data_IF_304066962871
#
_entry.id   IF_304066962871
#
_cell.length_a   1.000
_cell.length_b   1.000
_cell.length_c   1.000
_cell.angle_alpha   90.00
_cell.angle_beta   90.00
_cell.angle_gamma   90.00
#
_symmetry.space_group_name_H-M   'P 1'
#
loop_
_entity.id
_entity.type
_entity.pdbx_description
1 polymer ?
#
# COMPACT_ATOMS: atom_id res chain seq x y z
N UNK A 1 -2.08 -7.93 0.87
CA UNK A 1 -2.65 -6.78 -0.37
C UNK A 1 -1.89 -7.00 -1.64
N UNK A 2 -2.88 -7.46 -2.62
CA UNK A 2 -1.55 -7.21 -3.82
C UNK A 2 -0.88 -6.55 -4.62
N UNK A 3 -0.33 -5.18 -4.99
CA UNK A 3 0.08 -4.48 -6.01
C UNK A 3 -0.86 -4.01 -6.80
N UNK A 4 -1.32 -4.75 -7.15
CA UNK A 4 -2.20 -4.20 -8.75
C UNK A 4 -3.92 -3.53 -8.08
N UNK A 5 -4.12 -4.56 -6.63
CA UNK A 5 -5.15 -3.66 -5.95
C UNK A 5 -4.71 -2.37 -5.54
N UNK A 6 -3.90 -2.51 -4.58
CA UNK A 6 -3.18 -1.02 -4.20
C UNK A 6 -3.02 -0.14 -5.08
N UNK A 7 -2.81 0.04 -6.55
CA UNK A 7 -2.56 0.66 -7.34
C UNK A 7 -3.75 1.11 -8.53
N UNK A 8 -4.62 0.07 -7.93
CA UNK A 8 -5.52 0.59 -8.67
C UNK A 8 -6.76 1.74 -8.19
N UNK A 9 -6.67 1.69 -6.70
CA UNK A 9 -7.10 2.93 -6.23
C UNK A 9 -6.28 4.63 -6.97
N UNK A 10 -5.17 4.52 -6.73
CA UNK A 10 -4.34 5.39 -7.47
C UNK A 10 -4.86 5.74 -8.75
N UNK A 11 -5.33 4.47 -9.82
CA UNK A 11 -5.42 5.29 -11.05
C UNK A 11 -6.61 5.23 -10.74
N UNK A 12 -7.60 4.76 -10.42
CA UNK A 12 -9.28 5.88 -9.82
C UNK A 12 -9.04 7.35 -9.58
N UNK A 13 -8.42 7.64 -8.58
CA UNK A 13 -8.19 8.88 -8.41
C UNK A 13 -7.84 9.46 -9.91
N UNK A 14 -6.69 9.26 -10.74
CA UNK A 14 -5.76 9.82 -11.45
C UNK A 14 -7.73 10.01 -12.76
N UNK A 15 -7.89 8.88 -12.83
CA UNK A 15 -8.95 9.27 -13.72
C UNK A 15 -10.27 10.22 -13.38
N UNK A 16 -10.31 10.63 -12.07
CA UNK A 16 -10.89 11.10 -11.35
C UNK A 16 -10.86 13.06 -12.47
N UNK A 17 -9.68 12.89 -11.65
CA UNK A 17 -9.13 14.31 -11.77
C UNK A 17 -8.47 14.03 -13.11
N UNK A 18 -8.90 12.98 -14.55
CA UNK A 18 -8.83 13.92 -15.68
C UNK A 18 -6.84 13.33 -16.36
N UNK A 19 -6.71 12.62 -15.41
CA UNK A 19 -5.15 12.90 -15.66
C UNK A 19 -4.79 11.45 -16.61
N UNK A 20 -3.75 12.50 -18.08
CA UNK A 20 -3.90 11.22 -19.07
C UNK A 20 -2.17 11.33 -19.05
N UNK A 21 -1.22 11.31 -18.48
CA UNK A 21 -0.28 11.73 -18.81
C UNK A 21 0.76 11.34 -17.46
N UNK A 22 1.32 10.20 -17.03
CA UNK A 22 2.11 10.01 -15.64
C UNK A 22 3.85 9.66 -15.96
N UNK A 23 4.68 10.51 -15.26
CA UNK A 23 5.72 9.80 -15.16
C UNK A 23 5.69 8.76 -14.05
N UNK A 24 6.54 8.13 -14.65
CA UNK A 24 7.30 7.25 -13.25
C UNK A 24 8.54 7.18 -13.21
N UNK A 25 9.00 6.86 -11.67
CA UNK A 25 10.43 6.60 -10.91
C UNK A 25 10.39 5.81 -10.01
N UNK A 26 11.12 4.73 -9.85
CA UNK A 26 11.07 3.78 -9.04
C UNK A 26 12.16 3.60 -8.59
N UNK A 27 12.72 2.13 -7.67
CA UNK A 27 13.51 1.35 -7.33
C UNK A 27 13.84 0.57 -8.84
N UNK A 28 15.46 0.51 -8.81
CA UNK A 28 15.88 -0.51 -10.20
C UNK A 28 16.09 -1.92 -9.72
N UNK A 29 14.87 -2.16 -9.25
CA UNK A 29 14.64 -3.71 -8.62
C UNK A 29 13.58 -4.22 -8.76
N UNK A 30 13.04 -5.24 -8.33
CA UNK A 30 11.78 -6.25 -8.31
C UNK A 30 10.92 -5.50 -8.00
N UNK A 31 10.92 -4.68 -6.94
CA UNK A 31 10.06 -3.99 -6.12
C UNK A 31 10.04 -2.64 -7.07
N UNK A 32 10.61 -1.93 -7.81
CA UNK A 32 9.95 -0.85 -8.89
C UNK A 32 9.67 -1.06 -9.98
N UNK A 33 10.34 -3.14 -10.45
CA UNK A 33 9.27 -3.56 -11.27
C UNK A 33 7.92 -3.82 -11.33
N UNK A 34 7.40 -4.48 -9.97
CA UNK A 34 6.01 -5.34 -9.33
C UNK A 34 5.57 -3.44 -9.65
N UNK A 35 5.75 -2.24 -9.04
CA UNK A 35 5.29 -0.92 -9.05
C UNK A 35 4.97 -0.18 -11.01
N UNK A 36 5.52 -0.69 -11.58
CA UNK A 36 5.99 0.17 -13.12
C UNK A 36 4.88 -1.06 -13.46
N UNK A 37 4.75 -2.18 -13.58
CA UNK A 37 4.22 -3.24 -14.30
C UNK A 37 2.69 -2.74 -13.76
N UNK A 38 2.21 -2.85 -12.23
CA UNK A 38 1.12 -2.76 -12.01
C UNK A 38 0.08 -1.54 -12.77
N UNK A 39 0.67 -0.16 -12.67
CA UNK A 39 0.56 0.69 -12.80
C UNK A 39 0.36 0.70 -14.59
N UNK A 40 1.43 0.04 -15.29
CA UNK A 40 1.30 0.14 -16.67
C UNK A 40 -0.06 -0.84 -17.08
N UNK A 41 -0.16 -1.91 -16.73
CA UNK A 41 -1.47 -2.68 -16.73
C UNK A 41 -2.74 -1.82 -16.42
N UNK A 42 -2.75 -0.59 -15.86
CA UNK A 42 -3.67 -0.47 -15.08
C UNK A 42 -4.13 0.88 -16.28
N UNK A 43 -3.08 1.30 -16.64
CA UNK A 43 -3.31 2.57 -17.85
C UNK A 43 -3.97 2.16 -18.94
N UNK A 44 -4.74 1.44 -19.25
CA UNK A 44 -5.84 0.91 -20.77
C UNK A 44 -6.75 1.54 -20.10
N UNK A 45 -7.22 0.66 -19.18
CA UNK A 45 -8.92 0.28 -18.07
C UNK A 45 -8.81 1.61 -17.59
N UNK A 46 -7.75 2.78 -17.37
CA UNK A 46 -7.99 4.02 -16.39
C UNK A 46 -7.97 5.44 -17.65
N UNK A 47 -7.29 4.97 -18.48
CA UNK A 47 -6.88 5.83 -19.93
C UNK A 47 -6.21 6.95 -19.89
N UNK A 48 -5.06 6.32 -19.37
CA UNK A 48 -3.80 7.16 -19.03
C UNK A 48 -2.46 6.31 -19.93
N UNK A 49 -1.52 7.26 -20.14
CA UNK A 49 -0.58 6.77 -20.28
C UNK A 49 0.96 6.75 -19.53
N UNK A 50 1.75 6.33 -19.40
CA UNK A 50 2.95 6.05 -18.47
C UNK A 50 3.70 6.50 -19.90
N UNK A 51 4.55 7.95 -19.27
CA UNK A 51 5.55 8.62 -20.22
C UNK A 51 7.11 8.66 -19.88
N UNK A 52 7.48 7.97 -18.75
CA UNK A 52 8.46 8.14 -18.45
C UNK A 52 8.51 6.73 -17.82
N UNK A 53 9.93 6.03 -17.55
CA UNK A 53 10.19 4.82 -16.43
C UNK A 53 11.61 5.16 -16.50
N UNK A 54 11.80 5.75 -15.45
CA UNK A 54 13.07 6.15 -14.78
C UNK A 54 13.43 5.28 -13.34
N UNK A 55 14.62 5.28 -13.54
CA UNK A 55 15.26 4.46 -12.13
C UNK A 55 16.29 4.76 -11.25
N UNK A 56 15.92 4.53 -10.18
CA UNK A 56 17.48 4.56 -8.89
C UNK A 56 17.53 3.73 -7.63
N UNK A 57 18.82 3.44 -7.72
CA UNK A 57 19.23 2.50 -6.19
C UNK A 57 18.68 3.03 -5.37
N UNK A 58 18.05 2.47 -4.06
CA UNK A 58 17.71 2.24 -2.97
C UNK A 58 18.85 3.22 -2.25
N UNK A 59 19.98 3.18 -2.85
CA UNK A 59 21.19 3.90 -1.57
C UNK A 59 21.77 5.14 -2.32
N UNK A 60 20.63 5.62 -3.42
CA UNK A 60 20.89 6.54 -4.33
C UNK A 60 20.65 7.91 -3.56
N UNK A 61 21.75 8.55 -3.07
CA UNK A 61 21.45 10.32 -2.78
C UNK A 61 20.76 11.02 -3.54
N UNK A 62 20.97 11.06 -4.72
CA UNK A 62 20.31 12.07 -5.98
C UNK A 62 19.87 11.12 -7.01
N UNK A 63 18.67 12.29 -7.65
CA UNK A 63 18.05 11.32 -8.37
C UNK A 63 18.02 12.25 -9.72
N UNK A 64 18.44 13.66 -9.63
CA UNK A 64 18.96 14.85 -10.21
C UNK A 64 18.28 14.56 -11.78
N UNK A 65 19.23 13.68 -12.50
CA UNK A 65 19.37 13.14 -13.59
C UNK A 65 17.64 12.53 -14.09
N UNK A 66 17.28 11.81 -13.27
CA UNK A 66 15.80 11.06 -13.43
C UNK A 66 14.62 12.19 -13.67
N UNK A 67 14.81 13.01 -12.80
CA UNK A 67 13.61 14.33 -12.52
C UNK A 67 13.69 15.21 -13.18
N UNK A 68 14.89 15.66 -14.24
CA UNK A 68 15.27 15.97 -15.59
C UNK A 68 14.54 15.98 -16.44
N UNK A 69 14.58 14.51 -16.62
CA UNK A 69 13.60 13.67 -17.73
C UNK A 69 12.37 13.78 -18.12
N UNK A 70 11.62 13.46 -16.40
CA UNK A 70 10.47 13.78 -16.30
C UNK A 70 10.25 15.06 -16.16
N UNK A 71 9.99 15.70 -15.87
CA UNK A 71 10.36 17.55 -15.95
C UNK A 71 10.03 17.55 -17.96
N UNK A 72 11.00 17.35 -18.39
CA UNK A 72 11.05 17.34 -20.00
C UNK A 72 9.97 16.45 -20.47
N UNK A 73 9.65 15.62 -19.67
CA UNK A 73 8.36 14.77 -20.95
C UNK A 73 6.59 15.36 -20.12
N UNK A 74 7.12 16.63 -19.37
CA UNK A 74 5.87 16.82 -18.67
C UNK A 74 4.28 16.22 -18.29
N UNK A 75 4.47 15.60 -17.50
CA UNK A 75 3.35 14.99 -16.78
C UNK A 75 2.64 15.37 -16.30
N UNK A 76 1.10 14.90 -16.23
CA UNK A 76 0.10 15.58 -15.61
C UNK A 76 0.41 15.15 -14.19
N UNK A 77 1.46 13.80 -14.13
CA UNK A 77 1.22 13.55 -12.30
C UNK A 77 2.38 12.32 -12.35
N UNK A 78 2.78 12.42 -11.29
CA UNK A 78 4.57 11.40 -10.88
C UNK A 78 3.96 10.41 -10.59
N UNK A 79 4.11 9.04 -10.40
CA UNK A 79 4.58 8.07 -9.12
C UNK A 79 5.90 7.59 -9.00
N UNK A 80 5.71 7.35 -7.41
CA UNK A 80 7.17 7.31 -6.95
C UNK A 80 6.87 5.50 -6.93
N UNK A 81 7.38 4.90 -7.58
CA UNK A 81 7.98 3.61 -6.60
C UNK A 81 8.45 3.19 -6.57
N UNK A 82 8.81 3.82 -4.57
CA UNK A 82 10.04 3.67 -3.72
C UNK A 82 9.31 2.80 -2.59
N UNK A 83 10.13 2.71 -2.12
CA UNK A 83 9.23 2.76 -0.40
C UNK A 83 9.94 3.04 0.59
N UNK A 84 9.96 3.18 1.63
CA UNK A 84 10.39 3.52 2.91
C UNK A 84 10.94 5.21 3.05
N UNK A 85 11.85 5.08 3.54
CA UNK A 85 12.72 6.00 3.72
C UNK A 85 13.49 7.06 2.45
N UNK A 86 14.23 5.73 1.00
CA UNK A 86 14.32 5.90 0.32
C UNK A 86 13.72 6.70 -0.87
N UNK A 87 12.37 6.28 -0.57
CA UNK A 87 11.36 6.88 -1.57
C UNK A 87 11.21 8.81 -1.15
N UNK A 88 11.69 9.25 -0.33
CA UNK A 88 11.76 10.73 0.03
C UNK A 88 13.17 11.56 -1.15
N UNK A 89 13.60 10.51 -1.88
CA UNK A 89 14.76 10.93 -2.65
C UNK A 89 13.85 11.62 -3.96
N UNK A 90 13.06 11.03 -4.68
CA UNK A 90 12.52 11.28 -5.51
C UNK A 90 11.55 12.67 -5.01
N UNK A 91 10.65 12.07 -4.15
CA UNK A 91 9.83 13.48 -4.04
C UNK A 91 10.48 14.70 -3.54
N UNK A 92 11.26 14.50 -2.80
CA UNK A 92 12.04 16.05 -2.53
C UNK A 92 12.51 16.69 -3.53
N UNK A 93 13.38 15.87 -4.90
CA UNK A 93 14.01 16.43 -5.85
C UNK A 93 12.90 17.01 -7.09
N UNK A 94 11.45 16.26 -6.86
CA UNK A 94 10.43 16.64 -7.99
C UNK A 94 9.83 17.66 -7.37
N UNK A 95 9.71 18.18 -5.51
CA UNK A 95 9.24 19.48 -5.31
C UNK A 95 10.03 20.52 -5.09
N UNK A 96 11.61 20.35 -4.97
CA UNK A 96 12.63 21.38 -5.01
C UNK A 96 12.36 21.84 -6.45
N UNK A 97 12.78 20.99 -7.84
CA UNK A 97 12.45 21.55 -9.17
C UNK A 97 10.65 22.07 -9.85
N UNK A 98 10.19 22.50 -8.66
CA UNK A 98 8.50 23.15 -8.68
C UNK A 98 7.85 22.10 -9.58
N UNK A 99 7.87 20.89 -9.62
CA UNK A 99 6.51 20.05 -10.15
C UNK A 99 5.10 20.21 -9.81
N UNK A 100 4.22 20.59 -10.38
CA UNK A 100 3.09 20.97 -9.85
C UNK A 100 1.96 19.85 -9.67
N UNK A 101 2.03 19.20 -10.64
CA UNK A 101 0.83 17.79 -10.54
C UNK A 101 1.48 16.99 -9.42
N UNK A 102 -0.04 16.56 -9.07
CA UNK A 102 -0.16 15.49 -7.96
C UNK A 102 0.97 14.23 -7.85
N UNK A 103 2.00 13.93 -6.70
CA UNK A 103 2.73 13.09 -6.68
C UNK A 103 2.07 12.01 -6.01
N UNK A 104 1.77 10.79 -6.92
CA UNK A 104 1.87 9.70 -6.15
C UNK A 104 2.69 8.86 -5.77
N UNK A 105 2.67 8.02 -4.48
CA UNK A 105 3.28 7.07 -4.12
C UNK A 105 2.94 5.82 -4.12
N UNK A 106 3.07 4.72 -3.43
CA UNK A 106 3.01 2.76 -3.65
C UNK A 106 2.83 3.09 -1.53
N UNK A 107 2.01 1.86 -1.77
CA UNK A 107 1.93 1.37 0.00
C UNK A 107 3.29 1.41 0.45
N UNK A 108 3.94 1.04 0.31
CA UNK A 108 5.30 0.93 1.05
C UNK A 108 6.07 2.12 1.63
N UNK A 109 5.27 3.43 0.88
CA UNK A 109 5.70 4.38 1.68
C UNK A 109 4.91 5.57 2.48
N UNK A 110 3.85 4.21 3.06
CA UNK A 110 2.85 4.71 3.87
C UNK A 110 3.58 4.36 5.04
N UNK A 111 4.34 5.21 5.80
CA UNK A 111 5.05 5.12 6.93
C UNK A 111 5.55 6.08 7.75
N UNK A 112 6.14 6.44 9.03
CA UNK A 112 6.63 7.55 9.56
C UNK A 112 7.94 7.91 9.00
N UNK A 113 8.77 7.01 8.80
CA UNK A 113 10.03 7.11 7.92
C UNK A 113 10.48 7.80 6.69
N UNK A 114 9.61 7.97 6.13
CA UNK A 114 9.53 8.87 4.91
C UNK A 114 9.03 10.17 5.47
N UNK A 115 8.08 10.18 6.19
CA UNK A 115 7.24 11.65 6.60
C UNK A 115 8.57 12.13 7.25
N UNK A 116 9.58 11.68 8.00
CA UNK A 116 10.77 12.49 8.85
C UNK A 116 11.57 12.26 8.23
N UNK A 117 11.99 11.82 6.82
CA UNK A 117 12.66 11.88 5.48
C UNK A 117 12.62 13.08 4.29
N UNK A 118 11.23 13.28 4.18
CA UNK A 118 10.14 14.23 3.48
C UNK A 118 10.49 15.51 3.78
N UNK A 119 9.59 15.93 5.47
CA UNK A 119 9.39 16.82 5.97
C UNK A 119 8.32 17.25 5.33
N UNK A 120 8.39 18.75 5.22
CA UNK A 120 7.74 19.53 4.55
C UNK A 120 7.28 19.09 2.97
N UNK A 121 8.36 18.62 2.30
CA UNK A 121 8.03 18.42 0.91
C UNK A 121 7.74 16.95 0.82
N UNK A 122 6.94 16.34 1.96
CA UNK A 122 6.09 15.07 2.47
C UNK A 122 4.52 15.97 1.63
N UNK A 123 4.22 17.02 2.58
CA UNK A 123 2.63 17.50 2.17
C UNK A 123 2.09 17.73 0.99
N UNK A 124 0.91 16.75 0.61
CA UNK A 124 0.25 16.77 -0.26
C UNK A 124 0.45 15.19 -0.84
N UNK A 125 1.44 14.65 -1.04
CA UNK A 125 1.71 13.20 -1.18
C UNK A 125 0.30 12.31 -1.05
N UNK A 126 -0.07 11.62 -2.26
CA UNK A 126 -1.07 11.12 -2.13
C UNK A 126 -0.77 9.17 -2.13
N UNK A 127 -1.23 8.66 -1.42
CA UNK A 127 -0.35 6.83 -1.55
C UNK A 127 -1.59 5.92 -1.31
N UNK A 128 -1.64 4.90 -1.73
CA UNK A 128 -2.69 4.09 -1.22
C UNK A 128 -1.66 3.23 -0.07
N UNK A 129 -3.58 2.48 0.69
CA UNK A 129 -2.69 2.05 2.23
C UNK A 129 -4.20 1.03 2.68
N UNK A 130 -3.65 -0.15 3.50
CA UNK A 130 -4.74 -0.29 4.20
C UNK A 130 -5.39 0.81 5.67
N UNK A 131 -6.74 0.21 5.81
CA UNK A 131 -7.33 0.88 6.62
C UNK A 131 -7.12 1.21 7.83
N UNK A 132 -6.14 0.28 8.44
CA UNK A 132 -5.35 0.39 9.14
C UNK A 132 -4.98 1.68 9.99
N UNK A 133 -4.07 2.28 9.28
CA UNK A 133 -3.72 3.49 9.22
C UNK A 133 -4.31 4.60 10.12
N UNK A 134 -5.21 5.20 9.29
CA UNK A 134 -6.83 5.98 9.58
C UNK A 134 -7.98 5.11 10.32
N UNK A 135 -7.59 4.22 11.15
CA UNK A 135 -8.78 3.33 11.65
C UNK A 135 -9.79 4.84 12.25
N UNK A 136 -8.94 5.60 12.74
CA UNK A 136 -10.18 6.42 13.59
C UNK A 136 -11.01 7.41 12.63
N UNK A 137 -10.34 7.32 11.36
CA UNK A 137 -10.87 8.42 10.50
C UNK A 137 -12.42 7.53 9.76
N UNK A 138 -12.26 6.34 9.51
CA UNK A 138 -13.19 5.18 8.57
C UNK A 138 -14.37 5.81 9.20
N UNK A 139 -14.95 5.53 8.34
CA UNK A 139 -17.12 5.39 7.81
C UNK A 139 -16.90 4.63 9.54
N UNK A 140 -18.29 4.81 9.97
CA UNK A 140 -18.83 4.14 11.40
C UNK A 140 -19.18 2.74 10.97
N UNK A 141 -19.58 1.93 10.11
CA UNK A 141 -20.19 1.11 9.27
C UNK A 141 -18.97 0.34 8.11
N UNK A 142 -17.62 0.77 8.13
CA UNK A 142 -16.41 0.36 7.93
C UNK A 142 -15.98 -1.70 8.71
N UNK A 143 -16.45 -2.49 8.20
CA UNK A 143 -16.03 -4.06 8.22
C UNK A 143 -14.49 -3.96 8.86
N UNK A 144 -13.24 -3.09 8.49
CA UNK A 144 -12.53 -3.12 9.21
C UNK A 144 -12.40 -2.47 10.72
N UNK A 145 -12.86 -1.23 10.41
CA UNK A 145 -12.65 -0.09 11.68
C UNK A 145 -12.84 -1.06 13.13
N UNK A 146 -13.80 -2.19 13.91
CA UNK A 146 -14.16 -2.19 15.20
C UNK A 146 -12.35 -2.72 15.59
N UNK A 147 -11.85 -4.06 14.51
CA UNK A 147 -10.92 -5.03 14.84
C UNK A 147 -9.51 -3.78 14.39
N UNK A 148 -9.60 -2.94 13.75
CA UNK A 148 -8.42 -1.94 13.47
C UNK A 148 -8.55 -1.02 14.59
N UNK A 149 -9.75 -0.60 15.38
CA UNK A 149 -9.60 0.38 17.01
C UNK A 149 -8.57 -0.79 17.70
N UNK A 150 -9.54 -1.55 18.21
CA UNK A 150 -8.92 -2.52 19.01
C UNK A 150 -7.25 -3.17 18.59
N UNK A 151 -7.03 -3.05 17.46
CA UNK A 151 -5.65 -3.73 17.21
C UNK A 151 -4.77 -2.46 17.72
N UNK A 152 -5.03 -0.73 16.95
CA UNK A 152 -4.48 0.14 17.56
C UNK A 152 -4.21 0.41 19.09
N UNK A 153 -5.40 0.14 19.60
CA UNK A 153 -5.30 0.45 21.43
C UNK A 153 -4.36 -0.35 21.77
N UNK A 154 -4.28 -1.17 21.72
CA UNK A 154 -3.41 -2.46 22.33
C UNK A 154 -2.15 -2.75 21.71
N UNK A 155 -2.03 -2.39 20.56
CA UNK A 155 -0.58 -1.98 19.89
C UNK A 155 0.43 -0.80 20.22
N UNK A 156 -0.12 -0.15 20.55
CA UNK A 156 -0.15 1.50 21.10
C UNK A 156 0.41 1.31 22.52
N UNK A 157 -0.47 0.52 23.13
CA UNK A 157 -0.26 0.68 24.64
C UNK A 157 1.22 0.21 24.93
N UNK A 158 1.57 -1.34 24.11
CA UNK A 158 2.62 -2.15 23.83
C UNK A 158 3.98 -1.00 23.39
N UNK A 159 3.66 -0.53 22.76
CA UNK A 159 5.18 -0.16 21.45
C UNK A 159 4.98 1.39 21.58
N UNK A 160 4.37 1.94 22.06
CA UNK A 160 3.97 3.52 22.40
C UNK A 160 3.31 4.54 21.48
N UNK A 161 2.94 5.58 21.59
CA UNK A 161 1.66 6.28 20.92
C UNK A 161 2.44 6.38 19.46
N UNK A 162 1.58 6.39 18.54
CA UNK A 162 1.94 6.68 16.93
C UNK A 162 2.70 5.07 16.90
N UNK A 163 2.87 4.08 17.23
CA UNK A 163 3.81 2.74 16.89
C UNK A 163 3.20 2.24 15.19
N UNK A 164 2.04 2.09 15.73
CA UNK A 164 1.44 1.46 14.27
C UNK A 164 1.45 1.68 13.13
N UNK A 165 2.00 0.31 12.24
CA UNK A 165 2.25 0.44 11.05
C UNK A 165 1.84 -0.42 10.19
N UNK A 166 1.46 -0.32 9.05
CA UNK A 166 0.76 -1.35 8.11
C UNK A 166 1.32 -3.49 8.61
N UNK A 167 2.63 -3.08 8.60
CA UNK A 167 3.09 -4.13 8.53
C UNK A 167 3.05 -5.26 9.68
N UNK A 168 2.60 -4.52 11.02
CA UNK A 168 2.03 -5.39 12.30
C UNK A 168 0.46 -5.71 11.84
N UNK A 169 -0.32 -4.62 11.07
CA UNK A 169 -1.52 -5.26 10.96
C UNK A 169 -1.39 -6.19 9.87
N UNK A 170 -0.49 -6.51 9.18
CA UNK A 170 -0.50 -7.55 8.17
C UNK A 170 -0.13 -8.99 8.74
N UNK A 171 1.02 -8.52 9.70
CA UNK A 171 1.24 -9.82 10.87
C UNK A 171 -0.28 -10.38 11.77
N UNK A 172 -0.75 -8.90 12.76
CA UNK A 172 -1.91 -9.92 12.81
C UNK A 172 -2.97 -10.17 12.18
N UNK A 173 -3.31 -9.72 11.02
CA UNK A 173 -4.40 -9.84 10.09
C UNK A 173 -3.76 -12.08 9.81
N UNK A 174 -2.74 -12.18 9.51
CA UNK A 174 -2.27 -13.60 9.13
C UNK A 174 -2.22 -14.45 10.37
N UNK A 175 -2.47 -13.70 11.54
CA UNK A 175 -2.86 -14.83 12.85
C UNK A 175 -4.40 -14.99 12.86
N UNK A 176 -5.02 -13.67 12.44
CA UNK A 176 -6.51 -13.68 12.54
C UNK A 176 -6.93 -14.97 11.36
N UNK A 177 -6.40 -15.31 10.50
CA UNK A 177 -6.23 -16.03 8.82
C UNK A 177 -5.88 -17.45 9.46
N UNK A 178 -4.77 -17.49 10.07
CA UNK A 178 -4.42 -18.96 10.70
C UNK A 178 -5.13 -19.64 11.73
N UNK A 179 -5.89 -18.78 12.88
CA UNK A 179 -6.63 -19.29 13.21
C UNK A 179 -7.92 -19.73 12.97
N UNK A 180 -8.27 -18.94 12.15
CA UNK A 180 -9.74 -19.37 11.56
C UNK A 180 -9.50 -21.01 10.50
N UNK A 181 -8.16 -20.51 9.82
CA UNK A 181 -7.92 -22.50 9.43
C UNK A 181 -7.79 -23.06 10.08
N UNK A 182 -6.71 -22.84 11.74
CA UNK A 182 -6.20 -24.12 12.38
C UNK A 182 -7.69 -24.63 13.16
N UNK A 183 -8.77 -23.86 12.98
CA UNK A 183 -10.04 -24.26 14.05
C UNK A 183 -10.52 -25.89 13.30
N UNK A 184 -10.43 -25.60 11.81
CA UNK A 184 -11.26 -26.19 10.76
C UNK A 184 -10.34 -27.48 10.38
N UNK A 185 -8.85 -27.54 10.40
CA UNK A 185 -7.86 -28.12 10.71
C UNK A 185 -7.55 -29.27 12.01
N UNK A 186 -7.89 -28.53 13.34
CA UNK A 186 -8.57 -29.65 14.43
C UNK A 186 -9.21 -30.56 14.02
N UNK A 187 -10.39 -30.22 13.50
CA UNK A 187 -11.21 -31.58 13.25
C UNK A 187 -11.06 -32.39 12.50
N UNK A 188 -9.81 -32.53 11.71
CA UNK A 188 -9.41 -33.90 10.50
C UNK A 188 -8.34 -33.80 11.10
N UNK A 189 -7.49 -33.41 11.92
CA UNK A 189 -6.48 -34.33 12.14
C UNK A 189 -5.54 -33.75 13.45
N UNK A 190 -4.83 -34.20 14.12
CA UNK A 190 -4.12 -33.91 15.19
C UNK A 190 -2.31 -32.84 14.86
N UNK A 191 -2.24 -31.75 15.53
CA UNK A 191 -1.23 -31.04 15.72
C UNK A 191 -0.13 -32.08 15.70
N UNK A 192 0.99 -31.51 14.86
CA UNK A 192 2.49 -31.73 14.49
C UNK A 192 2.46 -33.33 13.65
N UNK A 193 1.23 -33.67 13.06
CA UNK A 193 0.98 -34.45 12.07
C UNK A 193 1.37 -34.12 10.18
N UNK A 194 1.68 -35.00 9.45
CA UNK A 194 1.50 -34.68 7.73
C UNK A 194 -0.04 -34.12 7.44
N UNK A 195 -0.84 -35.19 8.29
CA UNK A 195 -2.52 -34.99 8.24
C UNK A 195 -2.62 -33.81 8.51
N UNK A 196 -2.65 -33.53 9.92
CA UNK A 196 -2.75 -31.79 10.40
C UNK A 196 -2.20 -30.74 8.74
N UNK A 197 -1.20 -30.47 8.74
CA UNK A 197 0.17 -29.71 7.76
C UNK A 197 -1.32 -30.05 6.50
N UNK A 198 -1.51 -31.00 5.94
CA UNK A 198 -2.47 -30.91 4.79
C UNK A 198 -3.78 -30.33 4.68
N UNK A 199 -4.62 -30.46 5.89
CA UNK A 199 -5.69 -29.96 6.44
C UNK A 199 -5.47 -28.76 6.62
N UNK A 200 -4.21 -27.92 7.45
CA UNK A 200 -4.38 -26.55 7.83
C UNK A 200 -4.10 -25.68 6.09
N UNK A 201 -3.38 -26.38 5.20
CA UNK A 201 -3.12 -25.82 3.83
C UNK A 201 -4.61 -26.00 3.03
N UNK A 202 -4.98 -27.26 3.66
CA UNK A 202 -6.49 -27.17 2.48
C UNK A 202 -7.33 -25.76 2.86
N UNK A 203 -7.47 -25.64 4.25
CA UNK A 203 -8.23 -24.80 5.21
C UNK A 203 -8.11 -23.67 4.49
N UNK A 204 -6.90 -23.39 5.07
CA UNK A 204 -5.93 -21.96 4.70
C UNK A 204 -6.84 -21.43 2.97
N UNK A 205 -6.78 -22.23 1.72
CA UNK A 205 -7.11 -22.26 0.63
C UNK A 205 -9.12 -21.62 0.97
N UNK A 206 -9.53 -22.07 1.69
CA UNK A 206 -10.88 -21.64 1.65
C UNK A 206 -11.61 -20.99 3.20
N UNK A 207 -10.51 -20.09 3.65
CA UNK A 207 -10.93 -18.92 4.32
C UNK A 207 -12.13 -18.28 4.14
N UNK A 208 -13.03 -17.67 4.23
CA UNK A 208 -14.01 -17.04 4.05
C UNK A 208 -14.39 -16.00 5.42
N UNK A 209 -14.88 -14.26 4.88
CA UNK A 209 -15.29 -13.87 5.61
C UNK A 209 -14.55 -13.74 7.07
N UNK A 210 -13.35 -13.70 7.07
CA UNK A 210 -12.16 -13.23 8.66
C UNK A 210 -11.76 -11.71 8.07
N UNK A 211 -12.33 -10.97 8.97
CA UNK A 211 -12.34 -9.62 9.37
C UNK A 211 -11.06 -9.63 10.04
N UNK A 212 -10.14 -8.81 9.01
CA UNK A 212 -8.42 -7.92 9.54
C UNK A 212 -8.65 -6.96 9.65
N UNK A 213 -7.38 -6.28 10.09
CA UNK A 213 -7.23 -4.66 10.24
C UNK A 213 -6.90 -4.38 8.53
N UNK A 214 -6.35 -4.65 7.58
CA UNK A 214 -6.67 -4.47 6.60
C UNK A 214 -7.89 -4.60 5.27
N UNK A 215 -8.67 -5.91 6.06
CA UNK A 215 -9.45 -5.80 4.65
C UNK A 215 -10.39 -7.48 5.91
N UNK A 216 -11.67 -8.12 4.67
CA UNK A 216 -12.11 -8.93 4.63
C UNK A 216 -11.29 -9.85 3.72
N UNK A 217 -10.71 -11.42 4.48
CA UNK A 217 -10.24 -12.07 4.11
C UNK A 217 -11.41 -13.17 3.35
N UNK A 218 -11.24 -13.69 1.75
CA UNK A 218 -12.18 -14.29 1.56
C UNK A 218 -11.20 -15.70 0.22
N UNK A 219 -10.14 -16.53 0.88
CA UNK A 219 -9.15 -16.85 -0.18
C UNK A 219 -9.78 -18.10 -1.09
N UNK A 220 -9.29 -18.70 -1.72
CA UNK A 220 -9.66 -19.67 -2.88
C UNK A 220 -8.30 -20.51 -3.20
N UNK A 221 -8.23 -21.71 -3.83
CA UNK A 221 -6.74 -22.14 -4.28
C UNK A 221 -6.47 -21.02 -5.82
N UNK A 222 -7.43 -20.08 -6.17
CA UNK A 222 -6.52 -19.20 -7.49
C UNK A 222 -6.59 -17.94 -6.59
N UNK A 223 -6.66 -17.71 -5.40
CA UNK A 223 -6.51 -16.18 -4.90
C UNK A 223 -6.06 -16.67 -3.51
N UNK A 224 -4.88 -16.46 -2.79
CA UNK A 224 -4.02 -16.66 -1.96
C UNK A 224 -3.89 -14.94 -1.12
N UNK A 225 -4.34 -14.17 -1.94
CA UNK A 225 -4.65 -12.65 -1.10
C UNK A 225 -5.63 -12.43 -0.49
N UNK A 226 -6.37 -13.21 -1.20
CA UNK A 226 -8.52 -13.01 -0.42
C UNK A 226 -8.97 -11.65 -0.39
N UNK A 227 -8.66 -10.56 -0.34
CA UNK A 227 -8.60 -9.28 -0.54
C UNK A 227 -9.09 -8.84 -1.81
N UNK A 228 -10.53 -7.65 -1.41
CA UNK A 228 -10.81 -7.07 -2.55
C UNK A 228 -11.03 -5.26 -2.02
N UNK A 229 -11.58 -4.58 -3.05
CA UNK A 229 -11.57 -3.05 -3.62
C UNK A 229 -11.67 -2.65 -1.50
N UNK A 230 -12.58 -3.26 -0.55
CA UNK A 230 -12.64 -2.66 0.36
C UNK A 230 -11.67 -2.48 0.97
N UNK A 231 -10.34 -3.42 0.67
CA UNK A 231 -9.10 -3.40 1.99
C UNK A 231 -8.18 -2.34 1.44
N UNK A 232 -8.72 -1.32 0.49
CA UNK A 232 -7.66 -0.22 0.09
C UNK A 232 -8.52 1.43 0.20
N UNK A 233 -7.33 1.87 0.77
CA UNK A 233 -7.93 3.73 0.51
C UNK A 233 -6.92 4.04 0.08
N UNK A 234 -7.29 5.72 -0.06
CA UNK A 234 -6.44 6.59 -0.19
C UNK A 234 -6.53 7.12 0.89
N UNK A 235 -4.79 7.84 1.46
CA UNK A 235 -4.10 8.09 2.08
C UNK A 235 -3.68 9.83 1.67
N UNK A 236 -3.33 10.83 2.12
CA UNK A 236 -2.69 11.94 1.65
C UNK A 236 -1.94 12.41 3.15
N UNK A 237 -0.54 12.88 2.91
CA UNK A 237 0.08 13.43 3.87
C UNK A 237 -0.25 14.79 4.06
N UNK A 238 -1.14 15.42 5.05
CA UNK A 238 -1.40 16.96 5.60
C UNK A 238 -0.64 17.12 7.00
N UNK A 239 -0.37 18.50 7.48
CA UNK A 239 0.01 18.46 8.17
C UNK A 239 1.20 17.42 9.03
N UNK A 240 2.05 17.01 7.86
CA UNK A 240 3.17 15.76 8.37
C UNK A 240 2.43 14.48 8.78
N UNK A 241 1.15 14.45 8.39
CA UNK A 241 0.40 13.10 9.25
C UNK A 241 -0.59 12.38 7.87
N UNK A 242 -0.26 11.16 7.70
CA UNK A 242 -1.37 10.63 6.83
C UNK A 242 -2.51 11.23 7.48
N UNK A 243 -3.14 11.00 6.56
CA UNK A 243 -5.00 11.24 6.84
C UNK A 243 -5.72 10.78 5.60
N UNK A 244 -6.96 10.32 5.86
CA UNK A 244 -7.54 9.72 4.98
C UNK A 244 -8.17 10.46 3.96
N UNK A 245 -7.64 10.57 2.50
CA UNK A 245 -7.80 11.08 1.46
C UNK A 245 -9.56 10.96 1.16
N UNK A 246 -10.35 11.84 0.66
CA UNK A 246 -11.39 12.23 0.65
C UNK A 246 -11.98 12.76 -0.86
#
# INVERSE_FOLDING_TARGET
QSTELMMSAVAEDMKKRGIKTVGYIGFSDTWGDLMYNAITALAPKYGFKVVTNERYGRADTSVAGQVLKIMAAAPDAVIVGGSGSPAATPQIALVERGFKGPIYHNHGTVNLAFIQTAKKDAEGVVAPTGALIVAEELPADAATKAVSLDFVKRYEAAFGPASRNAFAGYSYDGMLVLDAAAKVALQKAKPGTPEFRAALRDALEHVSNVVGTHGVYNMTPGNHNGLDERARVLVQVVNGQWRLYK
#
